data_IF_298301947468
#
_entry.id   IF_298301947468
#
_cell.length_a   1.000
_cell.length_b   1.000
_cell.length_c   1.000
_cell.angle_alpha   90.00
_cell.angle_beta   90.00
_cell.angle_gamma   90.00
#
_symmetry.space_group_name_H-M   'P 1'
#
loop_
_entity.id
_entity.type
_entity.pdbx_description
1 polymer ?
#
# COMPACT_ATOMS: atom_id res chain seq x y z
N UNK A 1 35.92 56.37 20.79
CA UNK A 1 36.28 56.11 19.32
C UNK A 1 37.06 55.11 18.91
N UNK A 2 36.67 54.59 17.81
CA UNK A 2 37.03 53.12 17.59
C UNK A 2 36.23 52.34 17.97
N UNK A 3 35.64 51.13 17.54
CA UNK A 3 35.67 50.39 15.91
C UNK A 3 34.18 50.17 15.71
N UNK A 4 33.84 50.20 14.84
CA UNK A 4 32.32 49.91 14.33
C UNK A 4 32.17 49.41 12.56
N UNK A 5 33.35 48.55 12.34
CA UNK A 5 33.34 48.02 10.89
C UNK A 5 33.08 47.09 10.48
N UNK A 6 32.37 46.27 9.75
CA UNK A 6 32.44 44.68 9.24
C UNK A 6 32.53 44.06 9.33
N UNK A 7 31.46 43.40 9.71
CA UNK A 7 30.95 42.02 9.45
C UNK A 7 29.63 41.44 9.54
N UNK A 8 29.29 42.15 8.25
CA UNK A 8 27.51 41.36 7.61
C UNK A 8 28.09 41.54 5.78
N UNK A 9 28.32 40.45 5.54
CA UNK A 9 28.63 39.44 3.98
C UNK A 9 29.52 38.03 4.44
N UNK A 10 28.67 36.95 4.69
CA UNK A 10 28.85 35.56 4.61
C UNK A 10 28.13 34.88 5.48
N UNK A 11 27.33 34.16 5.30
CA UNK A 11 26.86 32.60 4.55
C UNK A 11 25.82 32.26 4.19
N UNK A 12 24.76 33.57 3.43
CA UNK A 12 23.30 32.64 3.25
C UNK A 12 23.22 32.16 1.69
N UNK A 13 24.78 31.97 1.21
CA UNK A 13 25.03 31.17 0.19
C UNK A 13 24.70 29.53 0.48
N UNK A 14 24.75 28.74 1.58
CA UNK A 14 24.67 27.95 1.96
C UNK A 14 23.06 27.11 2.09
N UNK A 15 22.20 27.81 1.90
CA UNK A 15 21.28 27.64 2.17
C UNK A 15 19.68 28.22 0.76
N UNK A 16 20.90 28.18 -0.44
CA UNK A 16 20.19 27.96 -1.30
C UNK A 16 20.48 26.87 -2.47
N UNK A 17 20.94 25.95 -2.64
CA UNK A 17 21.80 24.78 -2.88
C UNK A 17 20.64 23.48 -2.24
N UNK A 18 19.57 24.20 -1.51
CA UNK A 18 18.43 22.90 -0.91
C UNK A 18 17.61 22.84 -1.59
N UNK A 19 16.94 23.45 -2.48
CA UNK A 19 15.87 23.59 -3.23
C UNK A 19 15.86 23.14 -4.76
N UNK A 20 16.99 22.19 -5.27
CA UNK A 20 17.12 22.19 -6.68
C UNK A 20 16.80 20.41 -6.51
N UNK A 21 15.87 19.60 -6.18
CA UNK A 21 15.60 18.50 -6.82
C UNK A 21 13.98 18.32 -7.50
N UNK A 22 13.33 18.79 -7.99
CA UNK A 22 12.38 18.86 -8.59
C UNK A 22 13.13 17.81 -9.84
N UNK A 23 12.34 16.63 -9.46
CA UNK A 23 12.21 15.48 -10.61
C UNK A 23 11.92 16.10 -11.95
N UNK A 24 12.99 16.82 -12.66
CA UNK A 24 12.31 16.89 -14.12
C UNK A 24 11.63 15.87 -15.28
N UNK A 25 10.14 16.23 -15.15
CA UNK A 25 9.63 15.84 -15.91
C UNK A 25 10.73 15.86 -17.40
N UNK A 26 11.26 14.61 -17.63
CA UNK A 26 12.13 14.73 -19.30
C UNK A 26 11.06 14.71 -20.29
N UNK A 27 10.69 15.65 -20.75
CA UNK A 27 9.32 16.33 -21.89
C UNK A 27 9.99 15.70 -23.33
N UNK A 28 11.12 15.42 -23.16
CA UNK A 28 11.86 14.57 -24.33
C UNK A 28 11.77 13.17 -24.84
N UNK A 29 11.33 12.60 -23.88
CA UNK A 29 10.99 10.71 -24.19
C UNK A 29 10.15 10.60 -24.75
N UNK A 30 10.74 9.69 -26.06
CA UNK A 30 9.46 9.24 -26.91
C UNK A 30 9.03 8.24 -26.42
N UNK A 31 7.69 7.87 -26.86
CA UNK A 31 6.19 6.83 -26.47
C UNK A 31 7.36 5.64 -25.86
N UNK A 32 8.04 5.44 -26.98
CA UNK A 32 9.48 3.89 -26.62
C UNK A 32 9.43 3.90 -25.59
N UNK A 33 10.74 5.41 -24.92
CA UNK A 33 11.03 5.36 -23.75
C UNK A 33 10.11 5.45 -22.57
N UNK A 34 9.21 5.62 -22.40
CA UNK A 34 8.36 5.90 -21.93
C UNK A 34 7.53 4.47 -21.74
N UNK A 35 6.89 4.00 -22.31
CA UNK A 35 6.89 2.04 -22.49
C UNK A 35 7.33 1.52 -21.83
N UNK A 36 9.00 1.84 -22.00
CA UNK A 36 9.87 0.94 -21.49
C UNK A 36 10.17 1.95 -19.73
N UNK A 37 10.04 2.76 -19.36
CA UNK A 37 9.85 2.58 -17.94
C UNK A 37 9.03 2.61 -17.44
N UNK A 38 7.74 2.58 -17.92
CA UNK A 38 6.75 1.84 -17.45
C UNK A 38 6.83 -0.13 -17.05
N UNK A 39 7.96 -0.96 -17.98
CA UNK A 39 8.48 -2.30 -17.64
C UNK A 39 9.30 -2.39 -16.29
N UNK A 40 10.07 -0.73 -16.51
CA UNK A 40 10.96 -1.18 -14.81
C UNK A 40 10.24 -1.50 -14.03
N UNK A 41 8.98 0.24 -13.93
CA UNK A 41 8.50 0.38 -12.99
C UNK A 41 7.72 -1.12 -12.51
N UNK A 42 6.95 -1.72 -13.43
CA UNK A 42 6.23 -2.92 -13.31
C UNK A 42 7.49 -4.01 -12.54
N UNK A 43 8.49 -4.25 -13.52
CA UNK A 43 9.51 -5.36 -12.71
C UNK A 43 10.25 -4.77 -11.23
N UNK A 44 10.11 -3.78 -10.54
CA UNK A 44 10.47 -3.33 -9.85
C UNK A 44 8.71 -3.35 -8.78
N UNK A 45 7.99 -3.00 -9.15
CA UNK A 45 6.39 -2.61 -8.22
C UNK A 45 6.13 -4.40 -7.87
N UNK A 46 6.30 -5.15 -9.11
CA UNK A 46 5.45 -6.69 -8.89
C UNK A 46 6.72 -7.92 -9.01
N UNK A 47 7.74 -8.02 -9.86
CA UNK A 47 8.32 -8.95 -9.81
C UNK A 47 9.48 -8.98 -8.96
N UNK A 48 10.16 -8.18 -9.07
CA UNK A 48 11.28 -8.18 -8.18
C UNK A 48 10.45 -7.81 -6.39
N UNK A 49 9.59 -7.27 -5.98
CA UNK A 49 8.82 -7.16 -5.07
C UNK A 49 8.43 -8.65 -4.50
N UNK A 50 7.65 -9.58 -5.47
CA UNK A 50 7.58 -11.12 -5.10
C UNK A 50 8.72 -11.52 -4.81
N UNK A 51 9.54 -11.58 -5.44
CA UNK A 51 10.63 -12.41 -5.43
C UNK A 51 11.21 -12.32 -3.93
N UNK A 52 11.12 -10.84 -3.35
CA UNK A 52 11.80 -10.48 -2.31
C UNK A 52 10.85 -10.98 -1.42
N UNK A 53 9.57 -11.45 -2.19
CA UNK A 53 8.56 -11.21 -0.47
C UNK A 53 8.84 -13.36 -0.02
N UNK A 54 8.79 -14.06 -1.80
CA UNK A 54 8.97 -15.31 -1.81
C UNK A 54 10.22 -15.71 -0.25
N UNK A 55 11.48 -15.45 -0.90
CA UNK A 55 12.30 -15.33 0.34
C UNK A 55 12.25 -15.78 1.95
N UNK A 56 11.44 -14.42 2.22
CA UNK A 56 11.04 -13.95 3.37
C UNK A 56 10.25 -14.89 3.94
N UNK A 57 8.94 -15.63 3.19
CA UNK A 57 7.65 -16.10 3.18
C UNK A 57 8.33 -17.34 3.35
N UNK A 58 8.65 -18.14 2.31
CA UNK A 58 8.43 -19.66 2.21
C UNK A 58 9.32 -20.16 3.09
N UNK A 59 10.12 -19.66 3.76
CA UNK A 59 11.29 -20.44 5.03
C UNK A 59 10.68 -20.33 6.18
N UNK A 60 9.15 -19.80 6.16
CA UNK A 60 8.32 -19.82 6.94
C UNK A 60 6.71 -20.98 7.41
N UNK A 61 6.61 -21.57 5.80
CA UNK A 61 5.71 -21.91 5.04
C UNK A 61 4.30 -21.44 4.99
N UNK A 62 4.61 -19.74 5.06
CA UNK A 62 3.67 -19.01 4.41
C UNK A 62 3.83 -18.59 2.82
N UNK A 63 2.55 -18.38 2.52
CA UNK A 63 2.73 -17.75 0.63
C UNK A 63 2.32 -16.50 1.02
N UNK A 64 3.20 -15.87 -0.38
CA UNK A 64 3.15 -14.00 -0.16
C UNK A 64 1.61 -13.36 -0.14
N UNK A 65 1.45 -12.38 -0.41
CA UNK A 65 0.24 -11.75 -0.24
C UNK A 65 -0.39 -12.18 -1.87
N UNK A 66 0.22 -12.37 -2.92
CA UNK A 66 -0.05 -12.03 -4.29
C UNK A 66 -0.23 -13.65 -4.43
N UNK A 67 0.15 -14.71 -3.74
CA UNK A 67 0.23 -15.62 -4.08
C UNK A 67 -1.25 -16.23 -3.85
N UNK A 68 -1.56 -15.54 -2.46
CA UNK A 68 -2.67 -16.40 -1.99
C UNK A 68 -3.80 -15.40 -2.64
N UNK A 69 -3.52 -14.39 -3.70
CA UNK A 69 -4.62 -14.09 -4.18
C UNK A 69 -4.92 -15.39 -5.38
N UNK A 70 -3.84 -15.28 -5.88
CA UNK A 70 -3.66 -16.57 -7.25
C UNK A 70 -4.42 -17.49 -6.79
N UNK A 71 -4.00 -18.04 -5.66
CA UNK A 71 -4.62 -19.42 -4.96
C UNK A 71 -5.99 -19.26 -5.44
N UNK A 72 -6.43 -18.02 -4.75
CA UNK A 72 -8.13 -17.74 -4.34
C UNK A 72 -8.66 -17.73 -5.44
N UNK A 73 -8.30 -16.79 -6.77
CA UNK A 73 -9.29 -16.56 -7.77
C UNK A 73 -8.66 -17.54 -8.91
N UNK A 74 -9.78 -16.94 -9.60
CA UNK A 74 -9.34 -18.09 -11.33
C UNK A 74 -8.28 -17.34 -11.48
N UNK A 75 -7.66 -18.43 -12.28
CA UNK A 75 -6.58 -18.33 -13.16
C UNK A 75 -6.51 -17.04 -14.17
N UNK A 76 -5.79 -16.28 -14.13
CA UNK A 76 -5.26 -14.72 -14.66
C UNK A 76 -6.73 -13.98 -15.02
N UNK A 77 -7.96 -13.93 -13.98
CA UNK A 77 -8.55 -13.25 -13.32
C UNK A 77 -8.39 -12.45 -12.70
N UNK A 78 -7.07 -11.54 -12.09
CA UNK A 78 -7.40 -10.89 -11.38
C UNK A 78 -6.40 -9.60 -12.27
N UNK A 79 -6.95 -8.68 -11.82
CA UNK A 79 -6.75 -7.34 -12.11
C UNK A 79 -6.21 -6.49 -10.50
N UNK A 80 -5.25 -6.24 -11.01
CA UNK A 80 -4.79 -5.04 -9.88
C UNK A 80 -4.86 -3.77 -9.66
N UNK A 81 -5.08 -3.32 -8.87
CA UNK A 81 -5.28 -1.51 -8.29
C UNK A 81 -4.21 -1.08 -7.22
N UNK A 82 -3.88 -0.43 -8.10
CA UNK A 82 -3.29 0.85 -7.40
C UNK A 82 -1.57 0.33 -6.83
N UNK A 83 -0.84 -0.15 -7.64
CA UNK A 83 0.31 -1.49 -7.66
C UNK A 83 1.54 -0.74 -7.57
N UNK A 84 1.17 0.83 -8.42
CA UNK A 84 2.63 2.03 -8.23
C UNK A 84 2.23 2.77 -6.97
N UNK A 85 1.26 3.15 -6.51
CA UNK A 85 1.46 3.75 -5.24
C UNK A 85 2.38 3.82 -3.74
N UNK A 86 2.65 4.91 -3.95
CA UNK A 86 3.78 4.60 -2.56
C UNK A 86 3.24 5.82 -1.38
N UNK A 87 3.82 5.18 -0.02
CA UNK A 87 3.48 5.93 1.10
C UNK A 87 4.23 7.55 0.97
N UNK A 88 3.62 8.92 1.67
CA UNK A 88 3.66 10.11 1.84
C UNK A 88 4.41 10.43 3.01
N UNK A 89 4.85 9.14 3.95
CA UNK A 89 5.27 10.12 5.26
C UNK A 89 6.71 10.19 4.67
N UNK A 90 7.37 11.42 6.06
CA UNK A 90 8.65 11.94 6.04
C UNK A 90 9.50 11.31 7.55
N UNK A 91 7.92 11.10 8.38
CA UNK A 91 8.61 11.20 9.57
C UNK A 91 8.99 9.52 9.40
N UNK A 92 10.11 9.40 10.79
CA UNK A 92 10.82 8.98 11.53
C UNK A 92 12.23 8.05 10.26
N UNK A 93 12.17 8.74 9.42
CA UNK A 93 13.38 8.28 8.02
C UNK A 93 12.44 7.50 7.03
N UNK A 94 10.90 7.21 7.31
CA UNK A 94 10.12 6.78 6.34
C UNK A 94 10.29 6.84 4.72
N UNK A 95 10.69 8.42 4.58
CA UNK A 95 11.45 8.85 2.79
C UNK A 95 12.40 7.41 2.58
N UNK A 96 13.08 6.91 3.12
CA UNK A 96 14.24 6.16 2.61
C UNK A 96 13.88 4.98 2.32
N UNK A 97 12.64 4.65 2.17
CA UNK A 97 12.25 2.96 1.91
C UNK A 97 10.46 3.45 1.70
N UNK A 98 10.49 3.78 0.28
CA UNK A 98 9.02 3.60 0.00
C UNK A 98 8.96 2.44 -1.19
N UNK A 99 8.61 1.54 -0.83
CA UNK A 99 7.86 0.25 -1.76
C UNK A 99 6.65 0.61 -2.51
N UNK A 100 6.88 -0.10 -3.79
CA UNK A 100 5.54 0.26 -4.44
C UNK A 100 4.68 -1.05 -3.94
N UNK A 101 3.03 -0.64 -4.18
CA UNK A 101 1.79 -0.81 -3.38
C UNK A 101 2.14 -0.84 -1.98
N UNK A 102 2.83 -0.18 -1.39
CA UNK A 102 2.71 -0.27 0.09
C UNK A 102 2.21 -1.34 0.94
N UNK A 103 1.91 -1.60 1.82
CA UNK A 103 2.12 -2.99 2.31
C UNK A 103 0.19 -3.86 2.15
N UNK A 104 0.01 -3.67 1.25
CA UNK A 104 -1.11 -4.26 0.28
C UNK A 104 -1.29 -4.34 -0.90
N UNK A 105 -1.84 -5.68 -1.17
CA UNK A 105 -2.39 -5.93 -3.06
C UNK A 105 -3.77 -5.91 -2.55
N UNK A 106 -4.34 -5.39 -3.55
CA UNK A 106 -5.80 -4.64 -4.03
C UNK A 106 -6.21 -5.02 -5.29
N UNK A 107 -7.62 -5.24 -5.72
CA UNK A 107 -8.14 -5.48 -7.11
C UNK A 107 -9.26 -6.46 -7.24
N UNK A 108 -9.85 -6.93 -8.20
CA UNK A 108 -10.84 -7.67 -8.32
C UNK A 108 -10.29 -9.10 -9.40
N UNK A 109 -11.13 -9.99 -9.23
CA UNK A 109 -11.01 -11.44 -10.16
C UNK A 109 -12.03 -11.77 -10.11
N UNK A 110 -12.08 -13.11 -10.27
CA UNK A 110 -13.78 -14.21 -10.87
C UNK A 110 -13.22 -15.23 -9.27
N UNK A 111 -14.33 -15.99 -8.95
CA UNK A 111 -14.20 -16.94 -8.03
C UNK A 111 -15.03 -17.95 -9.14
N UNK A 112 -15.18 -18.76 -9.39
CA UNK A 112 -15.89 -19.90 -10.52
C UNK A 112 -16.63 -19.11 -11.69
N UNK A 113 -15.85 -17.81 -11.98
CA UNK A 113 -16.23 -17.20 -12.96
C UNK A 113 -17.20 -15.62 -12.23
N UNK A 114 -17.33 -15.58 -10.98
CA UNK A 114 -18.28 -14.74 -10.31
C UNK A 114 -17.16 -13.55 -10.08
N UNK A 115 -17.39 -12.51 -9.77
CA UNK A 115 -16.75 -10.99 -10.20
C UNK A 115 -16.54 -11.10 -8.32
N UNK A 116 -15.66 -10.52 -7.48
CA UNK A 116 -15.06 -10.60 -6.03
C UNK A 116 -14.22 -9.87 -6.10
N UNK A 117 -13.95 -8.27 -5.41
CA UNK A 117 -12.73 -8.00 -4.68
C UNK A 117 -12.10 -8.50 -4.00
N UNK A 118 -10.84 -8.30 -3.49
CA UNK A 118 -9.75 -8.78 -2.93
C UNK A 118 -8.99 -7.96 -2.37
N UNK A 119 -8.81 -7.98 -1.01
CA UNK A 119 -7.15 -7.35 -0.71
C UNK A 119 -6.20 -8.10 0.53
N UNK A 120 -4.75 -8.22 0.27
CA UNK A 120 -4.06 -9.35 1.03
C UNK A 120 -2.88 -8.02 1.06
N UNK A 121 -2.90 -8.34 2.80
CA UNK A 121 -1.52 -7.46 3.20
C UNK A 121 -0.18 -8.37 3.15
N UNK A 122 0.91 -7.43 2.77
CA UNK A 122 1.42 -7.98 2.34
C UNK A 122 2.58 -7.40 3.59
N UNK A 123 2.42 -8.86 4.50
CA UNK A 123 3.86 -8.87 5.76
C UNK A 123 5.03 -8.70 5.57
N UNK A 124 5.77 -8.84 4.17
CA UNK A 124 6.79 -8.57 4.14
C UNK A 124 7.27 -7.09 3.89
N UNK A 125 6.11 -6.33 3.66
CA UNK A 125 6.32 -4.87 3.37
C UNK A 125 5.95 -4.43 5.06
N UNK A 126 6.86 -3.48 5.77
CA UNK A 126 6.60 -2.82 7.29
C UNK A 126 5.74 -3.71 8.21
N UNK A 127 5.92 -5.01 8.09
CA UNK A 127 5.17 -5.97 8.86
C UNK A 127 3.23 -5.87 8.64
N UNK A 128 3.12 -5.81 7.45
CA UNK A 128 1.99 -5.58 6.89
C UNK A 128 0.88 -4.61 7.34
N UNK A 129 2.12 -3.17 8.09
CA UNK A 129 1.32 -2.39 9.15
C UNK A 129 0.40 -1.79 8.00
N UNK A 130 -0.57 -1.35 8.76
CA UNK A 130 -1.57 -0.43 7.81
C UNK A 130 -0.78 1.29 8.21
N UNK A 131 -0.24 1.67 7.09
CA UNK A 131 -0.20 3.07 6.62
C UNK A 131 -1.58 3.83 6.40
N UNK A 132 -1.41 5.31 5.97
CA UNK A 132 -1.93 5.99 4.95
C UNK A 132 -2.49 5.43 3.54
N UNK A 133 -1.65 4.98 3.13
CA UNK A 133 -2.04 4.49 1.52
C UNK A 133 -2.24 3.29 1.57
N UNK A 134 -1.62 1.99 2.17
CA UNK A 134 -2.10 1.13 2.14
C UNK A 134 -3.80 1.07 2.77
N UNK A 135 -4.17 1.66 3.57
CA UNK A 135 -5.80 2.21 4.29
C UNK A 135 -6.11 2.69 3.09
N UNK A 136 -5.73 3.69 2.31
CA UNK A 136 -6.59 4.04 1.00
C UNK A 136 -6.85 3.01 0.02
N UNK A 137 -5.72 2.04 -0.16
CA UNK A 137 -6.22 1.29 -1.04
C UNK A 137 -7.34 0.22 -0.96
N UNK A 138 -7.49 0.10 0.08
CA UNK A 138 -8.71 -1.01 0.95
C UNK A 138 -9.85 -0.28 1.00
N UNK A 139 -9.46 1.18 1.34
CA UNK A 139 -11.00 1.51 1.38
C UNK A 139 -11.56 1.94 0.04
N UNK A 140 -10.34 1.93 -1.28
CA UNK A 140 -11.31 1.70 -2.43
C UNK A 140 -11.48 0.67 -3.41
N UNK A 141 -11.10 -0.35 -2.85
CA UNK A 141 -11.47 -1.86 -2.58
C UNK A 141 -12.88 -1.92 -2.13
N UNK A 142 -13.23 -1.38 -1.48
CA UNK A 142 -14.02 -1.82 -0.33
C UNK A 142 -15.03 -0.58 -0.99
N UNK A 143 -14.97 0.27 -1.50
CA UNK A 143 -15.95 1.42 -2.22
C UNK A 143 -16.67 0.93 -3.33
N UNK A 144 -15.41 0.42 -4.13
CA UNK A 144 -15.84 -0.38 -5.36
C UNK A 144 -16.98 -1.62 -5.25
N UNK A 145 -16.46 -2.54 -4.43
CA UNK A 145 -17.06 -3.54 -4.26
C UNK A 145 -18.62 -3.59 -3.66
N UNK A 146 -18.80 -2.38 -3.07
CA UNK A 146 -20.24 -2.05 -2.65
C UNK A 146 -20.79 -1.16 -3.65
N UNK A 147 -20.35 -0.55 -4.57
CA UNK A 147 -20.66 0.01 -5.70
C UNK A 147 -20.85 -0.96 -6.83
N UNK A 148 -20.44 -1.86 -6.90
CA UNK A 148 -20.66 -3.14 -7.92
C UNK A 148 -21.44 -4.01 -7.20
N UNK A 149 -21.41 -4.24 -5.80
CA UNK A 149 -22.42 -5.18 -5.25
C UNK A 149 -22.00 -6.63 -5.97
N UNK A 150 -20.81 -6.77 -5.62
CA UNK A 150 -19.75 -7.79 -5.58
C UNK A 150 -19.30 -8.37 -4.22
N UNK A 151 -19.20 -9.75 -3.94
CA UNK A 151 -18.57 -9.82 -2.46
C UNK A 151 -16.50 -9.30 -2.35
N UNK A 152 -16.47 -9.07 -1.07
CA UNK A 152 -15.39 -8.87 -0.96
C UNK A 152 -14.67 -9.38 0.06
N UNK A 153 -13.25 -9.75 -0.30
CA UNK A 153 -12.15 -10.71 0.52
C UNK A 153 -11.07 -10.32 1.17
N UNK A 154 -11.16 -10.66 2.23
CA UNK A 154 -9.66 -9.61 2.96
C UNK A 154 -8.99 -10.87 3.51
N UNK A 155 -7.52 -10.81 3.21
CA UNK A 155 -6.25 -11.55 3.17
C UNK A 155 -5.48 -11.07 4.26
N UNK A 156 -5.68 -11.01 5.80
CA UNK A 156 -5.15 -10.61 6.77
C UNK A 156 -4.04 -11.17 7.36
N UNK A 157 -2.89 -10.23 7.21
CA UNK A 157 -1.47 -10.66 7.98
C UNK A 157 -0.37 -9.32 8.14
N UNK A 158 -1.44 -8.37 9.07
CA UNK A 158 -0.56 -7.50 9.81
C UNK A 158 -0.40 -7.29 11.27
N UNK A 159 0.65 -6.54 11.04
CA UNK A 159 1.21 -6.39 12.97
C UNK A 159 0.53 -4.96 13.07
N UNK A 160 -0.53 -4.39 12.73
CA UNK A 160 -1.49 -3.44 13.26
C UNK A 160 -1.35 -2.34 12.71
N UNK A 161 -1.27 -1.18 13.21
CA UNK A 161 -1.17 0.36 12.92
C UNK A 161 0.67 0.76 12.67
N UNK A 162 0.69 1.19 11.43
CA UNK A 162 2.23 1.68 11.29
C UNK A 162 2.28 2.99 12.04
N UNK A 163 2.90 2.68 13.30
CA UNK A 163 3.02 3.67 14.45
C UNK A 163 3.99 5.00 13.77
N UNK A 164 4.88 4.85 13.12
CA UNK A 164 5.61 5.98 12.30
C UNK A 164 4.67 6.68 11.61
N UNK A 165 3.42 6.55 11.10
CA UNK A 165 2.61 7.21 10.37
C UNK A 165 1.60 8.27 11.19
N UNK A 166 1.28 7.47 12.46
CA UNK A 166 0.94 8.41 13.97
C UNK A 166 -0.72 7.93 13.75
N UNK A 167 -1.30 9.11 14.23
CA UNK A 167 -2.89 8.83 14.02
C UNK A 167 -3.54 8.59 12.78
N UNK A 168 -2.73 9.15 11.61
CA UNK A 168 -3.28 8.75 10.72
C UNK A 168 -3.85 7.81 10.10
N UNK A 169 -2.83 6.39 10.36
CA UNK A 169 -3.24 5.12 10.59
C UNK A 169 -4.23 4.80 11.34
N UNK A 170 -4.40 4.95 12.21
CA UNK A 170 -5.71 5.40 13.03
C UNK A 170 -6.95 5.69 12.50
N UNK A 171 -6.74 6.46 12.06
CA UNK A 171 -8.11 7.33 11.12
C UNK A 171 -8.26 6.51 9.82
N UNK A 172 -7.37 5.42 9.06
CA UNK A 172 -7.67 4.70 8.16
C UNK A 172 -8.60 3.74 8.60
N UNK A 173 -7.70 2.92 9.88
CA UNK A 173 -8.82 2.16 10.44
C UNK A 173 -10.46 2.50 10.91
N UNK A 174 -10.72 3.63 11.15
CA UNK A 174 -12.07 4.36 11.51
C UNK A 174 -12.45 3.58 10.23
N UNK A 175 -12.11 4.30 8.97
CA UNK A 175 -12.69 4.43 7.46
C UNK A 175 -13.26 3.01 6.82
N UNK A 176 -12.26 2.17 7.68
CA UNK A 176 -12.21 1.05 7.13
C UNK A 176 -13.68 0.11 7.65
N UNK A 177 -13.35 0.13 9.62
CA UNK A 177 -14.84 -0.13 9.93
C UNK A 177 -16.14 -0.10 9.78
N UNK A 178 -16.40 1.49 9.30
CA UNK A 178 -17.25 2.06 8.59
C UNK A 178 -18.17 1.36 7.74
N UNK A 179 -17.02 1.16 6.60
CA UNK A 179 -16.84 0.42 5.35
C UNK A 179 -17.89 -0.74 5.64
N UNK A 180 -16.99 -1.63 6.65
CA UNK A 180 -17.31 -2.80 7.20
C UNK A 180 -18.80 -2.59 7.45
N UNK A 181 -19.16 -1.50 7.88
CA UNK A 181 -20.55 -1.59 8.76
C UNK A 181 -21.86 -1.23 7.93
N UNK A 182 -21.32 -0.32 6.84
CA UNK A 182 -22.09 0.02 5.22
C UNK A 182 -22.15 -1.40 4.34
N UNK A 183 -21.28 -2.16 4.39
CA UNK A 183 -21.10 -3.51 3.61
C UNK A 183 -22.39 -4.45 4.78
N UNK A 184 -22.13 -4.08 5.58
CA UNK A 184 -23.00 -5.65 6.09
C UNK A 184 -24.48 -6.00 5.66
N UNK A 185 -24.34 -7.04 5.71
CA UNK A 185 -25.67 -7.56 5.07
C UNK A 185 -26.48 -6.81 3.69
N UNK A 186 -25.05 -6.38 2.76
CA UNK A 186 -25.05 -5.47 1.12
C UNK A 186 -24.70 -6.66 0.58
N UNK A 187 -23.44 -6.43 0.79
CA UNK A 187 -22.47 -7.11 0.14
C UNK A 187 -21.74 -8.66 1.09
N UNK A 188 -21.51 -9.70 0.63
CA UNK A 188 -20.54 -11.10 1.13
C UNK A 188 -19.28 -9.85 2.00
N UNK A 189 -18.89 -10.22 3.24
CA UNK A 189 -17.52 -9.92 3.63
C UNK A 189 -16.93 -11.19 4.24
N UNK A 190 -16.22 -11.95 3.27
CA UNK A 190 -15.15 -12.88 4.12
C UNK A 190 -13.83 -12.18 4.67
N UNK A 191 -13.22 -12.92 5.82
CA UNK A 191 -11.96 -12.79 6.52
C UNK A 191 -11.35 -14.16 6.39
N UNK A 192 -9.81 -13.43 5.71
CA UNK A 192 -9.35 -15.00 5.93
C UNK A 192 -8.14 -14.47 7.05
N UNK A 193 -7.25 -15.14 7.88
CA UNK A 193 -6.02 -14.99 8.40
C UNK A 193 -5.34 -15.83 8.62
N UNK A 194 -4.55 -15.13 7.77
CA UNK A 194 -3.49 -15.88 7.37
C UNK A 194 -2.04 -15.78 8.68
N UNK A 195 -1.85 -14.67 9.09
CA UNK A 195 -1.10 -14.12 10.01
C UNK A 195 -1.32 -13.73 11.31
N UNK A 196 -0.24 -12.75 11.86
CA UNK A 196 -0.60 -11.66 12.72
C UNK A 196 -1.93 -10.88 12.09
N UNK A 197 -2.89 -10.79 13.22
CA UNK A 197 -4.03 -9.52 13.20
C UNK A 197 -4.00 -8.76 14.94
N UNK A 198 -3.22 -7.78 15.05
CA UNK A 198 -3.10 -7.47 15.82
C UNK A 198 -3.60 -5.68 16.45
N UNK A 199 -3.87 -5.89 17.29
CA UNK A 199 -4.85 -4.45 18.14
C UNK A 199 -6.01 -3.82 17.02
N UNK A 200 -6.07 -2.72 16.50
CA UNK A 200 -7.08 -2.26 15.51
C UNK A 200 -7.04 -3.71 14.23
N UNK A 201 -5.98 -3.77 14.06
CA UNK A 201 -6.43 -5.31 12.93
C UNK A 201 -7.64 -6.14 12.67
N UNK A 202 -7.96 -6.47 13.91
CA UNK A 202 -8.74 -7.41 14.42
C UNK A 202 -10.19 -7.11 14.61
N UNK A 203 -10.76 -5.64 14.71
CA UNK A 203 -11.99 -5.29 14.56
C UNK A 203 -12.39 -5.45 12.94
N UNK A 204 -11.64 -5.21 12.21
CA UNK A 204 -12.55 -5.57 10.70
C UNK A 204 -12.93 -6.57 10.44
N UNK A 205 -12.00 -7.59 10.56
CA UNK A 205 -12.62 -9.33 10.80
C UNK A 205 -13.77 -9.59 11.62
N UNK A 206 -13.90 -8.85 12.66
CA UNK A 206 -15.11 -9.04 13.40
C UNK A 206 -16.44 -8.13 13.14
N UNK A 207 -16.30 -7.92 11.87
CA UNK A 207 -17.78 -7.13 11.54
C UNK A 207 -17.55 -7.51 10.09
N UNK A 208 -16.87 -8.62 9.70
CA UNK A 208 -17.34 -9.21 8.27
C UNK A 208 -18.01 -10.14 8.79
N UNK A 209 -18.83 -11.29 7.93
CA UNK A 209 -19.85 -12.38 8.05
C UNK A 209 -19.23 -13.61 8.31
N UNK A 210 -17.96 -13.43 7.50
CA UNK A 210 -17.01 -14.85 8.44
C UNK A 210 -15.62 -14.13 8.57
#
# INVERSE_FOLDING_TARGET
>A
MADLGHRLRSSNTSRLKLVSEKKNVNLSLSTADRLAELKARYHEAVTASAEAAVEKQHGKGKLTARERIEQLLDHGSFVELDEYVRHRSVAFGMDAKRPYGDAVVTGFGTIHGRQVAVFSQDFTVFGGSLGEVAGDKIIKVMDLALSTRVPIIGILDSGGARIQEGVVALGKYGEIFKRNTRASGVIPQISIVCGPAAGGAVYSPALTDF
#
